data_IF_565346126268
#
_entry.id   IF_565346126268
#
_cell.length_a   1.000
_cell.length_b   1.000
_cell.length_c   1.000
_cell.angle_alpha   90.00
_cell.angle_beta   90.00
_cell.angle_gamma   90.00
#
_symmetry.space_group_name_H-M   'P 1'
#
loop_
_entity.id
_entity.type
_entity.pdbx_description
1 polymer ?
#
# COMPACT_ATOMS: atom_id res chain seq x y z
N UNK A 1 -19.87 -5.95 31.19
CA UNK A 1 -19.04 -4.49 30.01
C UNK A 1 -19.12 -4.54 28.55
N UNK A 2 -20.10 -3.80 27.94
CA UNK A 2 -20.03 -3.74 26.80
C UNK A 2 -19.20 -2.17 26.49
N UNK A 3 -18.23 -2.47 25.45
CA UNK A 3 -17.93 -1.39 25.02
C UNK A 3 -18.90 -0.27 23.88
N UNK A 4 -18.99 1.10 24.04
CA UNK A 4 -19.38 1.97 22.76
C UNK A 4 -18.88 1.45 21.76
N UNK A 5 -19.73 1.88 21.09
CA UNK A 5 -19.21 1.65 19.09
C UNK A 5 -18.12 2.82 19.21
N UNK A 6 -17.81 3.86 19.87
CA UNK A 6 -16.54 4.60 19.66
C UNK A 6 -15.00 3.85 20.44
N UNK A 7 -15.76 3.45 21.43
CA UNK A 7 -14.23 2.84 22.22
C UNK A 7 -14.08 1.53 21.54
N UNK A 8 -15.01 0.68 20.97
CA UNK A 8 -14.56 -0.40 19.99
C UNK A 8 -13.52 0.18 19.12
N UNK A 9 -13.99 1.14 18.39
CA UNK A 9 -13.03 1.46 17.23
C UNK A 9 -11.76 2.13 17.73
N UNK A 10 -11.75 2.84 18.79
CA UNK A 10 -10.55 3.26 18.82
C UNK A 10 -9.68 2.32 19.32
N UNK A 11 -10.36 1.11 19.91
CA UNK A 11 -9.57 -0.31 20.79
C UNK A 11 -9.15 -0.50 19.28
N UNK A 12 -9.33 -0.84 18.37
CA UNK A 12 -9.19 -1.91 17.52
C UNK A 12 -8.45 -0.76 16.46
N UNK A 13 -8.78 0.61 16.15
CA UNK A 13 -7.00 1.26 15.68
C UNK A 13 -5.92 1.17 16.09
N UNK A 14 -6.05 1.50 17.83
CA UNK A 14 -5.01 0.80 18.71
C UNK A 14 -4.48 -0.11 18.52
N UNK A 15 -5.10 -1.40 18.20
CA UNK A 15 -4.66 -3.31 17.74
C UNK A 15 -3.76 -2.63 16.08
N UNK A 16 -4.78 -1.79 15.04
CA UNK A 16 -3.74 -1.94 13.71
C UNK A 16 -2.47 -0.78 14.40
N UNK A 17 -2.77 0.19 14.82
CA UNK A 17 -1.21 0.92 15.02
C UNK A 17 0.17 -0.41 15.56
N UNK A 18 -0.32 -0.82 16.43
CA UNK A 18 1.17 -1.63 17.16
C UNK A 18 0.85 -2.71 15.73
N UNK A 19 0.17 -3.37 15.17
CA UNK A 19 0.47 -4.04 14.13
C UNK A 19 1.58 -3.21 13.10
N UNK A 20 1.09 -2.02 12.68
CA UNK A 20 2.05 -1.29 12.18
C UNK A 20 3.51 -1.23 12.43
N UNK A 21 3.55 -1.16 13.99
CA UNK A 21 4.98 -0.99 14.62
C UNK A 21 5.64 -2.28 14.56
N UNK A 22 4.84 -3.58 14.34
CA UNK A 22 5.50 -4.72 14.30
C UNK A 22 6.10 -4.76 12.61
N UNK A 23 5.08 -4.50 11.58
CA UNK A 23 5.40 -4.38 10.15
C UNK A 23 7.04 -3.53 10.33
N UNK A 24 6.94 -2.31 10.93
CA UNK A 24 8.47 -1.51 10.40
C UNK A 24 9.33 -2.05 11.19
N UNK A 25 9.07 -2.62 12.27
CA UNK A 25 10.03 -3.71 13.11
C UNK A 25 11.19 -4.66 12.43
N UNK A 26 9.66 -5.46 11.48
CA UNK A 26 10.26 -6.26 10.97
C UNK A 26 10.99 -5.81 9.41
N UNK A 27 10.57 -4.83 8.91
CA UNK A 27 11.56 -4.20 7.83
C UNK A 27 12.64 -3.56 8.11
N UNK A 28 13.00 -3.09 9.36
CA UNK A 28 14.63 -2.85 9.73
C UNK A 28 14.99 -3.54 9.54
N UNK A 29 14.66 -4.44 10.09
CA UNK A 29 15.32 -6.27 10.15
C UNK A 29 16.20 -6.76 8.90
N UNK A 30 14.98 -6.93 8.07
CA UNK A 30 15.50 -7.63 6.52
C UNK A 30 16.57 -6.31 5.95
N UNK A 31 16.32 -5.22 6.58
CA UNK A 31 17.00 -3.89 5.36
C UNK A 31 18.44 -4.33 6.23
N UNK A 32 19.14 -4.57 7.73
CA UNK A 32 19.54 -4.82 8.13
C UNK A 32 20.93 -5.86 7.88
N UNK A 33 19.56 -6.94 7.44
CA UNK A 33 20.32 -8.13 6.42
C UNK A 33 20.63 -7.95 5.63
N UNK A 34 20.10 -7.32 4.69
CA UNK A 34 20.33 -6.67 3.58
C UNK A 34 21.42 -5.90 3.33
N UNK A 35 21.63 -4.77 4.49
CA UNK A 35 23.06 -4.22 4.27
C UNK A 35 24.34 -5.29 4.68
N UNK A 36 24.21 -6.02 5.58
CA UNK A 36 25.07 -6.88 5.79
C UNK A 36 25.47 -7.72 4.27
N UNK A 37 24.61 -8.33 3.89
CA UNK A 37 25.03 -9.02 2.03
C UNK A 37 25.80 -7.96 0.95
N UNK A 38 25.42 -6.34 1.89
CA UNK A 38 26.55 -5.72 0.79
C UNK A 38 25.60 -5.27 -0.45
N UNK A 39 24.56 -5.50 -0.41
CA UNK A 39 23.59 -4.69 -1.59
C UNK A 39 23.27 -3.22 -1.20
N UNK A 40 22.77 -2.79 -2.80
CA UNK A 40 22.04 -1.76 -3.19
C UNK A 40 21.46 -1.00 -2.08
N UNK A 41 21.77 0.46 -1.58
CA UNK A 41 20.95 1.28 -0.77
C UNK A 41 19.36 0.98 -0.82
N UNK A 42 18.61 0.32 -0.12
CA UNK A 42 17.37 0.61 0.03
C UNK A 42 16.57 0.92 1.22
N UNK A 43 15.40 1.94 0.70
CA UNK A 43 14.91 2.70 1.89
C UNK A 43 14.12 1.64 2.52
N UNK A 44 13.70 1.72 4.22
CA UNK A 44 12.75 1.57 4.52
C UNK A 44 11.54 1.38 4.04
N UNK A 45 10.91 2.41 3.49
CA UNK A 45 9.39 3.27 2.80
C UNK A 45 9.42 1.94 1.63
N UNK A 46 10.77 1.25 0.57
CA UNK A 46 10.38 0.17 -0.06
C UNK A 46 10.07 -0.84 0.15
N UNK A 47 10.37 -1.31 1.35
CA UNK A 47 10.03 -2.62 2.43
C UNK A 47 8.65 -2.39 2.79
N UNK A 48 8.52 -1.31 3.38
CA UNK A 48 6.68 -0.97 4.40
C UNK A 48 6.52 0.66 4.46
N UNK A 49 6.25 0.84 4.17
CA UNK A 49 5.70 2.75 4.80
C UNK A 49 4.84 2.73 5.72
N UNK A 50 5.15 2.68 6.78
CA UNK A 50 4.48 2.40 7.72
C UNK A 50 3.23 3.70 8.55
N UNK A 51 4.54 5.33 7.95
CA UNK A 51 3.56 6.29 7.81
C UNK A 51 2.08 6.66 7.46
N UNK A 52 2.34 6.05 5.76
CA UNK A 52 1.02 5.88 4.96
C UNK A 52 0.21 4.92 5.76
N UNK A 53 1.08 4.11 6.24
CA UNK A 53 0.12 2.89 7.11
C UNK A 53 -0.81 3.68 8.34
N UNK A 54 -0.24 4.08 8.74
CA UNK A 54 -0.90 5.05 9.93
C UNK A 54 -2.04 5.80 9.59
N UNK A 55 -1.91 6.56 8.44
CA UNK A 55 -2.57 7.50 7.56
C UNK A 55 -3.92 6.63 7.39
N UNK A 56 -3.78 5.71 6.69
CA UNK A 56 -5.10 4.75 6.50
C UNK A 56 -5.78 4.17 6.94
N UNK A 57 -5.24 3.72 8.99
CA UNK A 57 -5.65 3.50 9.63
C UNK A 57 -6.99 4.68 10.19
N UNK A 58 -6.11 5.50 10.23
CA UNK A 58 -6.89 7.34 10.57
C UNK A 58 -8.44 7.17 9.26
N UNK A 59 -7.51 7.40 8.33
CA UNK A 59 -8.95 7.73 7.35
C UNK A 59 -9.94 6.33 7.36
N UNK A 60 -9.60 5.36 7.49
CA UNK A 60 -10.48 3.81 8.03
C UNK A 60 -10.35 2.93 6.71
N UNK A 61 -9.41 3.09 5.76
CA UNK A 61 -8.92 2.03 5.13
C UNK A 61 -8.40 0.68 5.78
N UNK A 62 -9.62 -0.36 4.74
CA UNK A 62 -8.98 -1.79 5.17
C UNK A 62 -8.13 -2.34 4.68
N UNK A 63 -7.60 -1.91 3.71
CA UNK A 63 -6.12 -2.01 3.01
C UNK A 63 -4.49 -1.13 3.18
N UNK A 64 -5.09 -1.25 4.85
CA UNK A 64 -3.28 -0.12 5.16
C UNK A 64 -2.49 -1.19 5.23
N UNK A 65 -2.23 -2.33 5.06
CA UNK A 65 -1.18 -3.43 5.32
C UNK A 65 -0.52 -3.51 3.78
N UNK A 66 -1.42 -2.73 2.61
CA UNK A 66 -0.88 -2.83 1.33
C UNK A 66 0.33 -2.24 0.94
N UNK A 67 1.47 -2.39 0.66
CA UNK A 67 2.50 -1.12 0.28
C UNK A 67 2.29 -0.56 -0.55
N UNK A 68 1.61 -0.32 -1.51
CA UNK A 68 0.89 0.28 -3.29
C UNK A 68 -0.58 0.16 -3.26
N UNK A 69 -1.41 0.79 -3.58
CA UNK A 69 -2.68 0.79 -4.58
C UNK A 69 -2.07 0.71 -5.56
N UNK A 70 -2.55 -0.41 -6.27
CA UNK A 70 -1.89 -0.33 -8.16
C UNK A 70 -2.97 0.67 -8.89
N UNK A 71 -2.89 1.69 -8.79
CA UNK A 71 -3.37 2.53 -9.84
C UNK A 71 -3.57 2.05 -11.20
N UNK A 72 -4.75 1.28 -11.26
CA UNK A 72 -4.99 0.86 -13.01
C UNK A 72 -5.28 1.74 -14.03
N UNK A 73 -5.70 2.99 -13.40
CA UNK A 73 -6.49 3.92 -14.59
C UNK A 73 -6.17 4.42 -15.49
N UNK A 74 -4.49 4.67 -15.24
CA UNK A 74 -3.51 5.18 -16.74
C UNK A 74 -3.61 3.75 -17.58
N UNK A 75 -3.71 2.60 -16.95
CA UNK A 75 -3.95 1.22 -17.87
C UNK A 75 -4.99 1.29 -18.72
N UNK A 76 -6.09 1.18 -17.49
CA UNK A 76 -7.42 1.32 -18.66
C UNK A 76 -7.37 2.21 -19.76
N UNK A 77 -7.09 3.44 -19.76
CA UNK A 77 -7.02 4.41 -20.68
C UNK A 77 -6.55 3.84 -21.71
N UNK A 78 -4.99 3.78 -21.44
CA UNK A 78 -4.45 3.22 -22.56
C UNK A 78 -5.04 2.12 -23.06
N UNK A 79 -5.44 0.87 -22.82
CA UNK A 79 -6.45 0.16 -23.82
C UNK A 79 -7.22 0.63 -24.47
N UNK A 80 -8.21 1.43 -23.68
CA UNK A 80 -9.11 2.06 -24.61
C UNK A 80 -8.71 3.52 -25.53
N UNK A 81 -7.30 3.85 -25.78
CA UNK A 81 -7.22 4.65 -26.79
C UNK A 81 -6.56 3.54 -27.72
N UNK A 82 -5.74 2.54 -26.88
CA UNK A 82 -5.56 1.55 -28.12
C UNK A 82 -6.39 0.84 -29.30
N UNK A 83 -7.55 0.66 -28.49
CA UNK A 83 -9.00 -0.06 -28.73
C UNK A 83 -9.61 1.12 -30.30
N UNK A 84 -9.19 2.00 -29.70
CA UNK A 84 -10.02 3.06 -30.55
C UNK A 84 -8.99 3.68 -32.07
N UNK A 85 -7.54 3.71 -31.54
CA UNK A 85 -6.63 3.24 -32.37
C UNK A 85 -6.53 2.18 -33.82
N UNK A 86 -6.96 1.11 -32.73
CA UNK A 86 -7.27 -0.08 -33.82
C UNK A 86 -8.37 0.19 -34.77
N UNK A 87 -9.66 0.08 -34.12
CA UNK A 87 -10.74 0.56 -34.83
C UNK A 87 -10.77 1.12 -36.08
N UNK A 88 -9.89 2.27 -35.61
CA UNK A 88 -9.26 3.56 -37.10
C UNK A 88 -8.64 2.69 -38.09
N UNK A 89 -7.92 2.08 -37.71
CA UNK A 89 -7.08 1.25 -39.07
C UNK A 89 -7.92 0.36 -39.87
N UNK A 90 -8.57 -0.35 -38.98
CA UNK A 90 -9.68 -1.44 -39.74
C UNK A 90 -10.64 -0.35 -41.09
N UNK A 91 -11.18 0.75 -40.39
CA UNK A 91 -11.98 1.72 -40.99
C UNK A 91 -10.94 2.54 -42.36
N UNK A 92 -9.89 2.40 -42.25
CA UNK A 92 -9.12 3.02 -43.64
C UNK A 92 -8.15 1.89 -44.73
N UNK A 93 -8.48 0.43 -43.84
CA UNK A 93 -8.75 -0.38 -45.13
C UNK A 93 -10.09 -0.97 -45.97
#
# INVERSE_FOLDING_TARGET
MSWTPNEYKALLQGAQMKMVSDYENLAIQAMYIRKAENEKRLRLTDLFDAEKARKRILAGDKEWKQSKKIDTSLYKKAQADMKVWADKLNKKG
#
